data_IF_299203517835
#
_entry.id   IF_299203517835
#
_cell.length_a   1.000
_cell.length_b   1.000
_cell.length_c   1.000
_cell.angle_alpha   90.00
_cell.angle_beta   90.00
_cell.angle_gamma   90.00
#
_symmetry.space_group_name_H-M   'P 1'
#
loop_
_entity.id
_entity.type
_entity.pdbx_description
1 polymer ?
#
# COMPACT_ATOMS: atom_id res chain seq x y z
N UNK A 1 -2.35 -0.77 31.26
CA UNK A 1 -1.55 -1.75 31.17
C UNK A 1 -1.56 -2.84 29.83
N UNK A 2 -2.75 -2.69 29.17
CA UNK A 2 -2.32 -3.03 27.58
C UNK A 2 -1.36 -2.86 27.05
N UNK A 3 -1.07 -1.65 26.83
CA UNK A 3 -0.07 -1.41 26.03
C UNK A 3 1.28 -1.39 26.20
N UNK A 4 1.57 -1.78 27.65
CA UNK A 4 2.81 -2.45 28.32
C UNK A 4 3.17 -3.99 27.90
N UNK A 5 2.20 -4.41 27.65
CA UNK A 5 1.68 -6.32 27.29
C UNK A 5 2.01 -6.05 25.96
N UNK A 6 1.59 -5.34 25.47
CA UNK A 6 1.67 -4.93 23.88
C UNK A 6 2.72 -4.78 23.28
N UNK A 7 3.84 -3.73 23.99
CA UNK A 7 4.93 -3.82 23.56
C UNK A 7 6.45 -5.13 24.19
N UNK A 8 5.64 -5.62 25.37
CA UNK A 8 7.14 -6.88 25.67
C UNK A 8 6.66 -7.90 24.61
N UNK A 9 5.16 -8.11 24.42
CA UNK A 9 5.20 -9.00 23.40
C UNK A 9 5.43 -8.38 22.02
N UNK A 10 5.69 -7.27 21.42
CA UNK A 10 6.38 -7.02 20.21
C UNK A 10 7.94 -6.90 20.47
N UNK A 11 8.32 -6.97 22.02
CA UNK A 11 9.83 -6.75 21.82
C UNK A 11 10.26 -8.26 21.82
N UNK A 12 9.95 -9.45 22.75
CA UNK A 12 9.61 -10.60 22.91
C UNK A 12 9.66 -11.55 21.00
N UNK A 13 8.69 -10.85 20.47
CA UNK A 13 8.96 -11.76 18.87
C UNK A 13 10.08 -11.62 18.29
N UNK A 14 10.38 -9.79 18.50
CA UNK A 14 11.57 -9.14 18.18
C UNK A 14 12.75 -10.65 17.97
N UNK A 15 12.85 -10.76 19.31
CA UNK A 15 14.47 -11.22 19.77
C UNK A 15 14.26 -12.48 19.38
N UNK A 16 13.04 -13.32 19.07
CA UNK A 16 13.26 -14.67 18.39
C UNK A 16 13.64 -14.97 16.70
N UNK A 17 13.50 -13.54 15.99
CA UNK A 17 13.71 -13.86 14.98
C UNK A 17 14.91 -13.16 14.32
N UNK A 18 16.19 -14.27 15.37
CA UNK A 18 17.44 -14.01 14.82
C UNK A 18 18.04 -14.88 13.94
N UNK A 19 18.71 -14.63 12.80
CA UNK A 19 19.36 -15.40 11.85
C UNK A 19 18.96 -16.42 10.96
N UNK A 20 17.70 -16.55 10.18
CA UNK A 20 17.43 -17.37 9.09
C UNK A 20 16.97 -16.48 7.98
N UNK A 21 16.73 -15.38 8.00
CA UNK A 21 16.64 -14.21 6.65
C UNK A 21 17.43 -13.88 5.99
N UNK A 22 19.03 -14.64 5.84
CA UNK A 22 19.94 -13.02 5.65
C UNK A 22 20.85 -13.96 4.56
N UNK A 23 20.47 -14.81 3.91
CA UNK A 23 21.42 -15.39 2.76
C UNK A 23 20.89 -15.74 1.47
N UNK A 24 20.25 -16.18 0.99
CA UNK A 24 19.29 -17.11 0.29
C UNK A 24 18.60 -16.88 -0.99
N UNK A 25 17.65 -15.84 -0.15
CA UNK A 25 16.46 -15.25 -1.08
C UNK A 25 17.04 -14.35 -2.46
N UNK A 26 18.23 -13.71 -2.13
CA UNK A 26 18.29 -12.50 -2.85
C UNK A 26 19.51 -12.99 -4.24
N UNK A 27 20.48 -13.40 -3.71
CA UNK A 27 21.26 -14.43 -4.74
C UNK A 27 21.07 -15.33 -5.31
N UNK A 28 19.33 -15.92 -5.03
CA UNK A 28 18.77 -16.24 -6.39
C UNK A 28 17.63 -16.29 -7.60
N UNK A 29 17.83 -14.46 -7.43
CA UNK A 29 17.38 -13.82 -8.69
C UNK A 29 18.09 -14.10 -9.57
N UNK A 30 18.69 -15.55 -9.93
CA UNK A 30 18.45 -16.05 -11.72
C UNK A 30 17.67 -15.36 -12.50
N UNK A 31 17.82 -14.93 -13.50
CA UNK A 31 16.41 -14.60 -14.31
C UNK A 31 15.61 -15.33 -14.86
N UNK A 32 15.15 -16.57 -14.54
CA UNK A 32 14.59 -17.65 -15.36
C UNK A 32 13.79 -18.42 -14.42
N UNK A 33 13.81 -18.05 -13.04
CA UNK A 33 12.65 -19.20 -12.02
C UNK A 33 11.84 -18.66 -10.87
N UNK A 34 10.70 -18.74 -10.84
CA UNK A 34 10.36 -17.89 -9.89
C UNK A 34 10.42 -18.45 -8.77
N UNK A 35 10.91 -17.60 -7.53
CA UNK A 35 10.91 -17.84 -6.65
C UNK A 35 10.22 -18.65 -5.52
N UNK A 36 10.16 -19.36 -5.40
CA UNK A 36 8.94 -20.02 -4.84
C UNK A 36 8.90 -19.81 -3.33
N UNK A 37 8.47 -18.79 -3.16
CA UNK A 37 7.28 -18.07 -1.82
C UNK A 37 6.45 -19.21 -0.97
N UNK A 38 7.53 -19.72 -0.07
CA UNK A 38 7.13 -20.82 0.76
C UNK A 38 5.54 -20.44 1.30
N UNK A 39 4.57 -20.81 1.17
CA UNK A 39 3.38 -21.12 2.60
C UNK A 39 3.75 -21.98 3.13
N UNK A 40 3.59 -20.71 4.84
CA UNK A 40 3.67 -21.42 6.15
C UNK A 40 2.37 -21.58 6.61
N UNK A 41 1.23 -21.30 6.04
CA UNK A 41 0.19 -20.91 6.87
C UNK A 41 -1.11 -21.23 5.34
N UNK A 42 -1.03 -22.55 5.18
CA UNK A 42 -1.57 -22.68 4.36
C UNK A 42 -3.30 -23.00 4.65
N UNK A 43 -3.75 -23.56 5.63
CA UNK A 43 -4.94 -23.91 6.12
C UNK A 43 -5.30 -22.09 6.30
N UNK A 44 -4.69 -20.97 7.03
CA UNK A 44 -5.39 -19.54 7.35
C UNK A 44 -5.65 -19.23 5.94
N UNK A 45 -4.42 -19.51 4.96
CA UNK A 45 -4.41 -18.33 3.48
C UNK A 45 -5.72 -19.08 3.11
N UNK A 46 -5.53 -20.61 2.77
CA UNK A 46 -7.50 -21.02 2.10
C UNK A 46 -8.52 -20.44 2.78
N UNK A 47 -8.66 -20.14 4.02
CA UNK A 47 -9.64 -19.56 4.96
C UNK A 47 -9.76 -18.35 4.48
N UNK A 48 -8.62 -17.70 4.89
CA UNK A 48 -9.02 -15.87 4.65
C UNK A 48 -9.23 -15.57 2.64
N UNK A 49 -8.38 -16.50 2.26
CA UNK A 49 -8.84 -16.51 0.99
C UNK A 49 -10.27 -16.98 0.44
N UNK A 50 -10.95 -17.84 0.67
CA UNK A 50 -12.73 -17.93 0.71
C UNK A 50 -13.19 -17.16 1.03
N UNK A 51 -12.79 -16.41 2.60
CA UNK A 51 -13.66 -15.00 2.72
C UNK A 51 -13.37 -13.88 1.94
N UNK A 52 -12.05 -13.97 1.05
CA UNK A 52 -11.89 -12.77 0.16
C UNK A 52 -12.53 -12.93 -1.06
N UNK A 53 -13.21 -13.81 -1.13
CA UNK A 53 -13.82 -14.35 -2.46
C UNK A 53 -15.23 -13.98 -2.12
N UNK A 54 -15.59 -14.57 -1.11
CA UNK A 54 -17.11 -14.26 -0.53
C UNK A 54 -17.27 -12.96 -0.77
N UNK A 55 -16.29 -11.88 0.31
CA UNK A 55 -16.48 -10.13 0.28
C UNK A 55 -16.08 -9.95 -1.57
N UNK A 56 -15.42 -10.44 -2.32
CA UNK A 56 -15.74 -9.77 -3.19
C UNK A 56 -17.01 -9.97 -4.13
N UNK A 57 -17.51 -11.07 -4.09
CA UNK A 57 -18.74 -11.39 -4.87
C UNK A 57 -19.67 -10.33 -4.43
N UNK A 58 -19.82 -10.55 -3.34
CA UNK A 58 -21.29 -9.46 -2.62
C UNK A 58 -20.97 -8.35 -2.42
N UNK A 59 -19.50 -7.58 -2.58
CA UNK A 59 -19.24 -6.26 -2.02
C UNK A 59 -18.53 -5.42 -3.23
N UNK A 60 -17.23 -5.81 -3.42
CA UNK A 60 -16.75 -5.38 -4.30
C UNK A 60 -17.02 -5.33 -5.55
N UNK A 61 -17.57 -6.68 -6.14
CA UNK A 61 -17.43 -7.04 -7.53
C UNK A 61 -18.66 -5.98 -7.51
N UNK A 62 -19.98 -5.80 -6.89
CA UNK A 62 -21.07 -5.09 -7.32
C UNK A 62 -20.56 -3.73 -7.28
N UNK A 63 -20.39 -3.38 -6.30
CA UNK A 63 -19.50 -2.06 -6.18
C UNK A 63 -18.58 -1.25 -7.84
N UNK A 64 -17.63 -2.34 -7.58
CA UNK A 64 -16.79 -1.95 -9.22
C UNK A 64 -17.37 -2.04 -9.93
N UNK A 65 -18.43 -2.50 -10.36
CA UNK A 65 -19.66 -2.95 -11.44
C UNK A 65 -20.38 -1.80 -11.72
N UNK A 66 -21.08 -0.81 -10.75
CA UNK A 66 -21.25 0.18 -10.83
C UNK A 66 -20.46 1.47 -11.25
N UNK A 67 -18.92 1.26 -10.57
CA UNK A 67 -17.87 2.40 -10.79
C UNK A 67 -18.36 2.23 -12.08
N UNK A 68 -17.48 1.25 -12.85
CA UNK A 68 -17.32 1.08 -14.49
C UNK A 68 -18.08 1.68 -15.14
N UNK A 69 -19.61 1.65 -14.96
CA UNK A 69 -20.22 2.16 -15.86
C UNK A 69 -20.15 4.34 -15.90
N UNK A 70 -19.33 4.67 -14.90
CA UNK A 70 -18.93 6.33 -14.70
C UNK A 70 -18.26 6.32 -15.93
N UNK A 71 -18.37 8.21 -16.57
CA UNK A 71 -17.66 8.16 -17.48
C UNK A 71 -16.56 8.48 -17.27
N UNK A 72 -15.62 8.46 -18.31
CA UNK A 72 -13.69 7.77 -18.59
C UNK A 72 -13.36 9.02 -17.53
N UNK A 73 -13.62 10.57 -17.85
CA UNK A 73 -13.03 11.59 -17.13
C UNK A 73 -13.46 11.39 -15.51
N UNK A 74 -14.14 11.24 -14.75
CA UNK A 74 -14.69 11.07 -13.87
C UNK A 74 -13.37 9.62 -13.22
N UNK A 75 -13.58 8.44 -13.49
CA UNK A 75 -12.90 7.62 -13.05
C UNK A 75 -11.13 7.83 -12.99
N UNK A 76 -10.84 8.24 -14.36
CA UNK A 76 -9.08 8.93 -14.34
C UNK A 76 -9.01 10.06 -12.82
N UNK A 77 -10.20 10.85 -13.23
CA UNK A 77 -10.08 11.84 -12.22
C UNK A 77 -10.17 11.22 -10.65
N UNK A 78 -10.74 10.66 -10.16
CA UNK A 78 -10.89 9.70 -9.48
C UNK A 78 -9.84 9.12 -9.14
N UNK A 79 -8.72 7.94 -9.79
CA UNK A 79 -7.65 7.65 -10.14
C UNK A 79 -6.26 8.66 -9.87
N UNK A 80 -6.62 9.48 -10.64
CA UNK A 80 -5.14 10.94 -10.26
C UNK A 80 -5.49 11.35 -8.84
N UNK A 81 -6.81 11.45 -8.51
CA UNK A 81 -6.48 12.18 -7.05
C UNK A 81 -6.00 11.46 -5.90
N UNK A 82 -6.04 10.01 -5.67
CA UNK A 82 -5.63 8.61 -5.24
C UNK A 82 -4.27 8.56 -5.30
N UNK A 83 -3.52 8.77 -6.65
CA UNK A 83 -2.19 8.84 -6.97
C UNK A 83 -1.62 9.78 -6.31
N UNK A 84 -2.29 10.74 -6.55
CA UNK A 84 -1.68 12.05 -5.85
C UNK A 84 -1.44 11.97 -4.25
N UNK A 85 -2.95 11.60 -3.79
CA UNK A 85 -2.72 11.40 -2.09
C UNK A 85 -1.80 10.18 -1.57
N UNK A 86 -1.80 9.48 -2.68
CA UNK A 86 -0.39 8.27 -2.03
C UNK A 86 0.99 8.60 -2.08
N UNK A 87 0.93 10.44 -2.90
CA UNK A 87 2.57 10.50 -2.45
C UNK A 87 2.90 10.79 -1.42
N UNK A 88 1.82 10.79 -0.75
CA UNK A 88 2.21 11.44 0.96
C UNK A 88 2.81 10.14 1.72
N UNK A 89 2.61 8.75 1.26
CA UNK A 89 3.40 7.52 1.72
C UNK A 89 4.24 7.10 0.89
N UNK A 90 4.31 7.86 -0.34
CA UNK A 90 5.29 7.27 -1.45
C UNK A 90 6.27 8.18 -0.89
N UNK A 91 6.58 9.30 -0.61
CA UNK A 91 7.96 10.12 -1.04
C UNK A 91 8.66 10.09 0.16
N UNK A 92 8.04 9.82 1.66
CA UNK A 92 9.06 9.42 2.33
C UNK A 92 9.40 7.92 2.57
N UNK A 93 8.62 7.24 1.19
CA UNK A 93 9.14 5.38 1.00
C UNK A 93 10.40 5.63 -0.11
N UNK A 94 10.22 6.52 -0.92
CA UNK A 94 11.34 7.10 -1.70
C UNK A 94 12.88 7.53 -0.75
N UNK A 95 12.53 8.71 -0.15
CA UNK A 95 13.72 9.00 0.89
C UNK A 95 14.27 8.08 1.71
N UNK A 96 13.51 7.04 2.15
CA UNK A 96 14.02 5.38 3.21
C UNK A 96 14.92 4.53 2.16
N UNK A 97 13.96 4.73 0.97
CA UNK A 97 15.17 3.75 -0.18
C UNK A 97 16.34 4.60 -0.77
N UNK A 98 16.46 5.73 -0.42
CA UNK A 98 17.76 6.53 -0.74
C UNK A 98 16.90 6.93 -2.14
N UNK A 99 16.10 7.01 -2.61
CA UNK A 99 16.17 7.30 -4.10
C UNK A 99 15.78 8.48 -3.75
N UNK A 100 16.45 9.93 -4.05
CA UNK A 100 16.40 10.98 -3.83
C UNK A 100 15.82 11.72 -5.04
N UNK A 101 16.03 11.75 -6.12
CA UNK A 101 15.51 11.49 -7.62
C UNK A 101 14.09 11.17 -7.08
N UNK A 102 13.35 10.40 -7.19
CA UNK A 102 12.32 9.94 -7.10
C UNK A 102 11.52 10.69 -6.48
N UNK A 103 12.04 10.64 -5.16
CA UNK A 103 11.46 11.72 -4.06
C UNK A 103 11.41 13.65 -4.39
N UNK A 104 12.28 13.87 -4.95
CA UNK A 104 11.94 15.06 -5.72
C UNK A 104 11.05 15.14 -6.50
N UNK A 105 10.89 14.34 -7.27
CA UNK A 105 9.86 13.86 -9.00
C UNK A 105 8.54 14.40 -8.12
N UNK A 106 8.32 13.27 -7.24
CA UNK A 106 7.20 13.21 -6.85
C UNK A 106 6.89 14.11 -5.71
N UNK A 107 7.48 14.90 -4.68
CA UNK A 107 7.51 16.27 -4.27
C UNK A 107 6.79 17.28 -5.50
N UNK A 108 7.51 17.06 -6.32
CA UNK A 108 6.86 18.12 -7.49
C UNK A 108 5.55 17.52 -8.21
N UNK A 109 5.48 16.46 -8.51
CA UNK A 109 4.12 15.89 -8.97
C UNK A 109 3.11 16.27 -8.12
N UNK A 110 2.98 16.13 -6.73
CA UNK A 110 2.54 16.13 -5.74
C UNK A 110 2.01 17.79 -5.69
N UNK A 111 3.15 18.14 -5.61
CA UNK A 111 2.50 20.16 -5.51
C UNK A 111 1.89 20.70 -6.63
N UNK A 112 2.04 20.26 -8.11
CA UNK A 112 1.45 21.25 -8.86
C UNK A 112 0.60 20.13 -9.10
N UNK A 113 0.39 19.12 -8.96
CA UNK A 113 -0.93 18.16 -8.84
C UNK A 113 -2.29 18.92 -8.12
N UNK A 114 -1.87 18.85 -6.68
CA UNK A 114 -2.51 19.50 -5.65
C UNK A 114 -3.28 20.58 -5.99
N UNK A 115 -2.44 21.97 -6.37
CA UNK A 115 -2.32 23.03 -6.67
C UNK A 115 -3.14 23.26 -8.01
N UNK A 116 -2.70 22.84 -9.24
CA UNK A 116 -2.39 23.09 -10.56
C UNK A 116 -3.93 22.10 -10.92
N UNK A 117 -3.22 21.26 -10.18
CA UNK A 117 -4.40 20.12 -10.57
C UNK A 117 -5.55 19.53 -10.08
N UNK A 118 -6.39 21.14 -8.93
CA UNK A 118 -7.48 20.75 -8.34
C UNK A 118 -7.43 19.49 -7.28
N UNK A 119 -6.30 19.29 -6.51
CA UNK A 119 -6.37 18.00 -5.58
C UNK A 119 -6.20 16.77 -6.27
N UNK A 120 -5.03 16.85 -7.66
CA UNK A 120 -4.83 15.59 -7.91
C UNK A 120 -6.21 15.32 -8.80
N UNK A 121 -7.36 15.58 -9.45
CA UNK A 121 -8.38 15.30 -10.10
C UNK A 121 -7.53 15.53 -11.34
N UNK A 122 -6.74 16.52 -11.93
CA UNK A 122 -5.97 16.97 -13.35
C UNK A 122 -4.54 15.93 -12.72
N UNK A 123 -4.06 15.64 -13.77
CA UNK A 123 -2.49 15.23 -13.50
C UNK A 123 -1.74 15.88 -14.47
N UNK A 124 -1.23 17.72 -14.14
CA UNK A 124 -1.06 18.09 -14.78
C UNK A 124 0.56 18.35 -15.00
N UNK A 125 1.29 17.94 -13.52
CA UNK A 125 2.45 17.29 -13.42
C UNK A 125 2.75 16.12 -15.03
N UNK A 126 2.44 15.77 -15.47
CA UNK A 126 2.32 14.98 -16.36
C UNK A 126 2.89 15.85 -17.78
N UNK A 127 1.74 16.53 -17.79
CA UNK A 127 1.28 17.43 -19.03
C UNK A 127 2.97 18.76 -19.12
N UNK A 128 3.45 18.64 -17.70
CA UNK A 128 4.78 19.34 -17.76
C UNK A 128 6.00 18.78 -17.91
N UNK A 129 5.50 17.38 -18.41
CA UNK A 129 6.88 16.54 -18.53
C UNK A 129 7.71 15.61 -17.48
N UNK A 130 6.96 15.73 -16.53
CA UNK A 130 7.46 14.91 -15.30
C UNK A 130 7.24 13.76 -15.26
N UNK A 131 7.98 12.58 -15.21
CA UNK A 131 7.71 10.81 -15.33
C UNK A 131 6.82 10.76 -14.62
N UNK A 132 5.94 9.13 -14.94
CA UNK A 132 4.79 8.60 -14.57
C UNK A 132 5.12 8.63 -12.95
N UNK A 133 4.22 7.82 -11.90
CA UNK A 133 3.80 8.14 -10.75
C UNK A 133 4.20 6.48 -10.53
N UNK A 134 5.27 6.20 -9.93
CA UNK A 134 5.27 4.80 -9.18
C UNK A 134 5.13 5.02 -7.36
N UNK A 135 4.21 4.51 -7.25
CA UNK A 135 3.40 4.01 -5.69
C UNK A 135 4.84 3.44 -5.17
N UNK A 136 5.24 3.52 -4.18
CA UNK A 136 6.07 3.50 -3.15
C UNK A 136 5.42 2.96 -2.01
N UNK A 137 5.73 1.89 -0.77
CA UNK A 137 5.07 1.75 0.27
C UNK A 137 6.31 1.43 1.09
N UNK A 138 5.89 0.78 2.34
CA UNK A 138 6.68 0.33 3.52
C UNK A 138 7.61 -0.51 3.30
N UNK A 139 6.72 -1.97 2.48
CA UNK A 139 7.22 -3.37 2.38
C UNK A 139 7.90 -3.30 0.79
N UNK A 140 8.43 -2.03 0.27
CA UNK A 140 9.31 -2.13 -0.79
C UNK A 140 10.86 -1.38 -0.27
N UNK A 141 10.46 -0.72 0.95
CA UNK A 141 11.81 0.01 1.59
C UNK A 141 12.30 -1.47 2.26
N UNK A 142 11.16 -1.64 2.77
CA UNK A 142 12.20 -3.32 3.83
C UNK A 142 12.92 -3.92 2.75
N UNK A 143 12.79 -4.22 1.40
CA UNK A 143 12.96 -4.86 0.71
C UNK A 143 13.96 -4.31 -0.36
N UNK A 144 14.49 -2.86 -0.19
CA UNK A 144 15.41 -2.21 -0.66
C UNK A 144 16.31 -2.34 0.28
N UNK A 145 16.16 -2.78 2.10
CA UNK A 145 16.54 -2.98 2.83
C UNK A 145 17.43 -4.08 3.40
N UNK A 146 17.15 -4.69 1.77
CA UNK A 146 17.41 -6.78 2.10
C UNK A 146 16.64 -7.74 3.20
N UNK A 147 15.71 -7.10 3.74
CA UNK A 147 14.39 -8.02 3.97
C UNK A 147 13.83 -8.70 3.04
N UNK A 148 14.51 -10.53 3.04
CA UNK A 148 13.30 -10.98 2.41
C UNK A 148 11.83 -10.92 2.06
N UNK A 149 10.86 -11.43 1.47
CA UNK A 149 9.44 -11.32 1.70
C UNK A 149 8.61 -12.35 2.81
N UNK A 150 10.07 -13.06 2.86
CA UNK A 150 9.59 -14.26 4.10
C UNK A 150 8.03 -14.85 3.78
N UNK A 151 7.66 -15.92 4.54
CA UNK A 151 6.01 -16.97 4.50
C UNK A 151 5.25 -15.83 3.50
N UNK A 152 4.20 -16.90 2.46
CA UNK A 152 3.14 -16.14 1.77
C UNK A 152 2.09 -16.23 3.09
N UNK A 153 1.29 -15.34 3.18
CA UNK A 153 0.38 -14.85 3.70
C UNK A 153 -0.95 -14.16 2.88
N UNK A 154 -2.05 -14.72 3.18
CA UNK A 154 -3.15 -14.30 2.42
C UNK A 154 -4.21 -13.52 3.90
N UNK A 155 -4.17 -12.12 3.76
CA UNK A 155 -4.67 -11.34 4.58
C UNK A 155 -6.19 -11.24 4.31
N UNK A 156 -6.86 -11.33 5.32
CA UNK A 156 -8.58 -10.84 5.31
C UNK A 156 -8.07 -9.04 4.79
N UNK A 157 -9.38 -9.47 4.00
CA UNK A 157 -9.90 -7.76 3.02
C UNK A 157 -8.68 -7.31 2.03
N UNK A 158 -7.48 -7.28 2.59
CA UNK A 158 -6.27 -7.09 2.17
C UNK A 158 -5.33 -8.02 0.74
N UNK A 159 -6.18 -9.28 0.90
CA UNK A 159 -5.77 -10.24 -0.13
C UNK A 159 -4.18 -10.73 -0.12
N UNK A 160 -3.67 -11.34 -0.80
CA UNK A 160 -2.48 -11.75 -1.19
C UNK A 160 -0.97 -11.03 -0.75
N UNK A 161 -0.16 -11.17 0.30
CA UNK A 161 0.62 -10.58 0.82
C UNK A 161 2.03 -11.22 1.54
N UNK A 162 2.96 -11.14 1.81
CA UNK A 162 4.19 -11.43 2.16
C UNK A 162 4.61 -11.25 3.73
N UNK A 163 5.17 -12.00 4.77
CA UNK A 163 5.50 -11.90 5.96
C UNK A 163 6.13 -10.54 6.18
N UNK A 164 7.37 -9.85 5.25
CA UNK A 164 7.55 -8.77 5.19
C UNK A 164 6.52 -7.40 4.73
N UNK A 165 5.33 -7.51 3.81
CA UNK A 165 4.66 -6.77 3.64
C UNK A 165 3.38 -6.35 4.67
N UNK A 166 3.45 -7.57 5.13
CA UNK A 166 2.22 -7.83 5.78
C UNK A 166 2.86 -7.03 7.46
N UNK A 167 4.18 -6.87 7.83
CA UNK A 167 4.61 -6.50 8.72
C UNK A 167 4.67 -4.83 8.72
N UNK A 168 4.76 -4.42 7.47
CA UNK A 168 4.66 -2.86 6.99
C UNK A 168 3.52 -2.88 6.53
N UNK A 169 2.19 -3.35 6.66
CA UNK A 169 1.02 -2.86 6.57
C UNK A 169 0.28 -2.42 8.00
N UNK A 170 0.77 -3.57 8.49
CA UNK A 170 0.24 -3.38 9.81
C UNK A 170 0.82 -2.35 10.72
N UNK A 171 2.19 -2.17 10.47
CA UNK A 171 2.98 -0.63 10.82
C UNK A 171 1.70 0.34 10.68
N UNK A 172 1.53 0.68 9.20
CA UNK A 172 0.27 1.78 9.00
C UNK A 172 -1.03 1.95 9.61
N UNK A 173 -1.49 0.11 9.95
CA UNK A 173 -2.73 0.50 11.04
C UNK A 173 -2.25 0.41 12.11
N UNK A 174 -1.13 0.85 12.85
CA UNK A 174 -0.75 0.61 14.11
C UNK A 174 -0.13 2.55 14.30
N UNK A 175 -0.86 3.24 13.25
CA UNK A 175 -0.12 4.44 13.70
C UNK A 175 0.90 5.10 12.72
N UNK A 176 1.57 3.93 11.46
CA UNK A 176 2.75 4.74 11.23
C UNK A 176 2.03 4.90 9.73
N UNK A 177 0.66 5.34 9.31
CA UNK A 177 0.41 5.98 7.67
C UNK A 177 1.13 7.02 8.12
N UNK A 178 1.55 7.73 7.33
CA UNK A 178 2.38 9.39 7.01
C UNK A 178 1.01 9.90 6.60
N UNK A 179 -0.31 10.08 6.03
CA UNK A 179 -1.27 10.65 5.17
C UNK A 179 -2.37 10.55 6.47
N UNK A 180 -2.22 9.78 7.67
CA UNK A 180 -2.98 9.63 8.77
C UNK A 180 -2.63 10.66 9.50
N UNK A 181 -1.83 10.58 9.99
CA UNK A 181 -0.01 11.49 11.20
C UNK A 181 -0.50 12.53 10.59
N UNK A 182 -0.39 13.11 9.33
CA UNK A 182 0.06 14.46 8.59
C UNK A 182 -1.31 15.45 8.48
N UNK A 183 -2.65 14.62 8.11
CA UNK A 183 -3.87 15.31 8.09
C UNK A 183 -4.77 14.96 8.88
N UNK A 184 -4.72 13.46 9.80
CA UNK A 184 -6.07 13.79 10.58
C UNK A 184 -5.71 13.83 12.46
N UNK A 185 -4.35 13.32 12.37
CA UNK A 185 -3.52 13.32 13.72
C UNK A 185 -3.26 14.73 13.89
N UNK A 186 -2.97 14.64 15.41
CA UNK A 186 -2.51 16.56 15.99
C UNK A 186 -3.07 17.10 15.33
N UNK A 187 -4.22 17.89 15.82
CA UNK A 187 -4.66 19.34 15.89
C UNK A 187 -4.95 20.05 14.20
N UNK A 188 -3.64 19.75 13.55
CA UNK A 188 -3.89 19.42 12.37
C UNK A 188 -4.84 18.96 11.42
N UNK A 189 -6.15 18.86 11.91
CA UNK A 189 -7.26 18.08 11.15
C UNK A 189 -7.75 18.69 10.07
N UNK A 190 -7.17 18.70 8.65
CA UNK A 190 -7.55 19.15 7.39
C UNK A 190 -8.75 17.68 6.89
N UNK A 191 -8.77 16.52 7.38
CA UNK A 191 -9.79 15.90 7.07
C UNK A 191 -10.37 15.14 8.40
N UNK A 192 -11.19 14.19 8.06
CA UNK A 192 -11.73 13.12 8.89
C UNK A 192 -11.46 11.56 9.04
N UNK A 193 -11.73 10.99 10.11
CA UNK A 193 -11.35 9.70 9.91
C UNK A 193 -12.26 9.33 8.90
N UNK A 194 -13.10 9.55 8.57
CA UNK A 194 -14.34 8.62 7.78
C UNK A 194 -13.85 9.43 6.56
N UNK A 195 -13.13 10.49 6.16
CA UNK A 195 -12.82 10.97 4.76
C UNK A 195 -11.22 9.92 4.52
N UNK A 196 -10.24 9.47 5.64
CA UNK A 196 -9.48 8.93 5.62
C UNK A 196 -9.80 7.39 4.75
N UNK A 197 -10.66 6.09 5.99
CA UNK A 197 -11.32 5.29 5.22
C UNK A 197 -11.78 5.47 4.33
N UNK A 198 -12.78 6.27 3.66
CA UNK A 198 -13.60 6.48 2.54
C UNK A 198 -12.43 6.49 1.13
N UNK A 199 -11.23 7.21 1.61
CA UNK A 199 -10.19 7.16 0.54
C UNK A 199 -9.65 5.91 0.19
N UNK A 200 -9.65 5.28 1.52
CA UNK A 200 -9.08 3.64 1.10
C UNK A 200 -9.93 3.02 0.54
N UNK A 201 -11.11 3.08 0.96
CA UNK A 201 -12.51 2.24 0.36
C UNK A 201 -12.23 2.43 -1.20
N UNK A 202 -11.87 4.14 -1.48
CA UNK A 202 -12.18 4.26 -3.15
C UNK A 202 -11.19 3.93 -3.80
N UNK A 203 -9.99 3.29 -3.33
CA UNK A 203 -8.54 3.32 -3.43
C UNK A 203 -9.16 1.69 -4.28
N UNK A 204 -9.49 1.14 -2.99
CA UNK A 204 -9.75 -0.16 -3.19
C UNK A 204 -11.11 -0.74 -4.53
N UNK A 205 -12.05 0.20 -4.52
CA UNK A 205 -12.86 -0.10 -5.45
C UNK A 205 -12.36 0.08 -6.82
N UNK A 206 -11.34 1.45 -7.10
CA UNK A 206 -10.98 1.78 -8.44
C UNK A 206 -10.18 0.76 -8.90
N UNK A 207 -8.86 -0.13 -7.81
CA UNK A 207 -8.35 -0.81 -7.91
C UNK A 207 -8.94 -2.42 -8.58
N UNK A 208 -10.02 -2.63 -7.91
CA UNK A 208 -11.00 -3.82 -8.11
C UNK A 208 -11.59 -3.45 -9.68
N UNK A 209 -12.19 -2.23 -9.97
CA UNK A 209 -12.70 -2.16 -11.65
C UNK A 209 -11.98 -2.05 -12.33
N UNK A 210 -10.44 -1.90 -12.34
CA UNK A 210 -9.09 -1.91 -13.32
C UNK A 210 -8.80 -3.37 -13.13
N UNK A 211 -9.56 -4.09 -12.44
CA UNK A 211 -8.92 -5.80 -12.48
C UNK A 211 -9.90 -6.64 -12.46
N UNK A 212 -10.87 -6.00 -13.13
CA UNK A 212 -12.16 -6.27 -12.99
C UNK A 212 -12.55 -7.95 -13.25
N UNK A 213 -11.78 -8.15 -14.69
CA UNK A 213 -12.20 -9.53 -15.23
C UNK A 213 -11.06 -10.47 -14.87
N UNK A 214 -10.04 -10.48 -13.56
CA UNK A 214 -9.18 -11.35 -12.86
C UNK A 214 -9.61 -11.64 -11.79
#
# INVERSE_FOLDING_TARGET
MIKKILVIVITTFTLTFNAIAASDGELLLNKNEPSEVKDCFEGFNRASFALNQGLDKVIFKPISSVYRTLPSPIKTGVSNSLDNLSNVVTIPNNILQGDFSNAGINTGRFVINTTLGILGIFDVATYLGFTEYVKEDYGQSLAKHGFGPGCYIVLPVLGPSTARDTVASLTNFMGGDAWYNVTVRNDTRYFSDFDYYASKGADGVDFRAKNFDD
#
